data_IF_725250651938
#
_entry.id   IF_725250651938
#
_cell.length_a   1.000
_cell.length_b   1.000
_cell.length_c   1.000
_cell.angle_alpha   90.00
_cell.angle_beta   90.00
_cell.angle_gamma   90.00
#
_symmetry.space_group_name_H-M   'P 1'
#
loop_
_entity.id
_entity.type
_entity.pdbx_description
1 polymer ?
#
# COMPACT_ATOMS: atom_id res chain seq x y z
N UNK A 1 27.78 23.60 -7.20
CA UNK A 1 26.49 23.69 -7.20
C UNK A 1 26.21 23.13 -9.11
N UNK A 2 26.68 24.40 -9.75
CA UNK A 2 26.99 24.01 -11.65
C UNK A 2 26.59 22.67 -11.88
N UNK A 3 28.01 21.70 -11.41
CA UNK A 3 27.89 20.45 -12.04
C UNK A 3 26.76 19.83 -11.44
N UNK A 4 26.38 19.65 -10.44
CA UNK A 4 24.70 18.99 -9.87
C UNK A 4 23.58 19.72 -10.99
N UNK A 5 23.37 20.71 -10.94
CA UNK A 5 22.62 21.23 -12.32
C UNK A 5 22.80 20.49 -13.34
N UNK A 6 23.47 20.50 -14.12
CA UNK A 6 24.49 19.88 -15.54
C UNK A 6 23.83 18.93 -15.16
N UNK A 7 24.12 17.40 -14.32
CA UNK A 7 24.37 16.36 -14.21
C UNK A 7 22.31 16.06 -14.34
N UNK A 8 21.60 16.57 -13.35
CA UNK A 8 20.29 16.63 -12.77
C UNK A 8 20.00 16.85 -14.63
N UNK A 9 20.08 18.20 -15.42
CA UNK A 9 19.63 17.94 -16.88
C UNK A 9 20.02 16.55 -17.92
N UNK A 10 21.44 15.76 -18.01
CA UNK A 10 21.26 14.61 -18.13
C UNK A 10 20.71 13.78 -17.85
N UNK A 11 19.57 13.41 -16.54
CA UNK A 11 19.14 12.51 -15.98
C UNK A 11 17.69 12.71 -16.36
N UNK A 12 17.08 14.45 -16.54
CA UNK A 12 16.17 14.57 -16.68
C UNK A 12 16.07 15.25 -17.80
N UNK A 13 16.85 14.45 -18.97
CA UNK A 13 16.50 14.61 -20.35
C UNK A 13 15.35 14.53 -21.08
N UNK A 14 14.54 15.27 -21.70
CA UNK A 14 13.22 14.82 -22.05
C UNK A 14 13.00 13.54 -22.72
N UNK A 15 14.23 12.96 -23.21
CA UNK A 15 13.75 11.93 -23.82
C UNK A 15 13.52 10.77 -22.69
N UNK A 16 14.21 10.98 -21.82
CA UNK A 16 14.21 10.51 -20.51
C UNK A 16 12.74 10.73 -19.73
N UNK A 17 12.19 11.63 -19.68
CA UNK A 17 11.17 12.07 -19.15
C UNK A 17 10.16 11.60 -19.95
N UNK A 18 10.11 11.67 -20.97
CA UNK A 18 9.01 11.19 -22.33
C UNK A 18 8.75 9.49 -21.63
N UNK A 19 10.05 8.98 -21.84
CA UNK A 19 9.66 7.40 -21.29
C UNK A 19 9.78 6.98 -19.92
N UNK A 20 9.81 7.82 -18.59
CA UNK A 20 9.20 7.80 -17.49
C UNK A 20 8.11 7.69 -17.70
N UNK A 21 7.35 8.68 -18.33
CA UNK A 21 6.13 8.90 -18.10
C UNK A 21 5.17 7.49 -18.65
N UNK A 22 5.95 7.04 -20.39
CA UNK A 22 5.20 5.91 -20.89
C UNK A 22 5.18 5.17 -19.96
N UNK A 23 6.49 4.68 -19.26
CA UNK A 23 6.63 3.44 -18.54
C UNK A 23 5.60 3.94 -16.61
N UNK A 24 5.31 4.56 -16.47
CA UNK A 24 4.41 5.04 -15.59
C UNK A 24 2.95 4.70 -16.09
N UNK A 25 2.92 5.75 -16.56
CA UNK A 25 1.18 5.30 -17.51
C UNK A 25 0.92 3.49 -17.81
N UNK A 26 1.65 2.98 -18.37
CA UNK A 26 1.38 1.43 -18.70
C UNK A 26 1.29 0.68 -17.44
N UNK A 27 2.65 0.95 -16.51
CA UNK A 27 2.19 0.55 -15.28
C UNK A 27 1.00 0.84 -14.27
N UNK A 28 0.80 2.26 -14.90
CA UNK A 28 -0.91 2.76 -13.85
C UNK A 28 -1.89 2.23 -14.25
N UNK A 29 -1.69 1.70 -15.75
CA UNK A 29 -3.12 1.03 -16.04
C UNK A 29 -2.76 -0.16 -16.13
N UNK A 30 -1.91 -1.31 -15.74
CA UNK A 30 -1.86 -2.55 -15.54
C UNK A 30 -1.82 -2.96 -14.26
N UNK A 31 -2.08 -2.17 -13.23
CA UNK A 31 -1.40 -2.48 -11.56
C UNK A 31 -2.56 -1.54 -10.59
N UNK A 32 -2.42 -0.06 -11.21
CA UNK A 32 -2.84 0.84 -10.18
C UNK A 32 -4.13 1.28 -10.13
N UNK A 33 -4.61 1.62 -12.04
CA UNK A 33 -6.36 2.15 -12.03
C UNK A 33 -7.55 1.37 -11.71
N UNK A 34 -6.79 0.17 -11.27
CA UNK A 34 -8.01 -1.32 -10.57
C UNK A 34 -8.32 -0.37 -9.68
N UNK A 35 -7.34 -0.22 -8.27
CA UNK A 35 -8.28 0.30 -7.10
C UNK A 35 -8.52 1.92 -6.43
N UNK A 36 -8.07 2.61 -7.97
CA UNK A 36 -8.80 3.89 -8.14
C UNK A 36 -10.35 3.90 -8.46
N UNK A 37 -10.55 2.75 -9.68
CA UNK A 37 -11.75 3.41 -10.21
C UNK A 37 -13.00 2.47 -9.67
N UNK A 38 -12.52 1.54 -9.43
CA UNK A 38 -13.46 -0.02 -8.55
C UNK A 38 -13.14 0.26 -6.88
N UNK A 39 -12.84 1.84 -6.36
CA UNK A 39 -12.96 1.71 -5.20
C UNK A 39 -14.33 2.17 -4.59
N UNK A 40 -14.89 1.98 -3.69
CA UNK A 40 -14.78 0.34 -3.53
C UNK A 40 -15.61 -0.66 -4.23
N UNK A 41 -15.08 -1.88 -4.21
CA UNK A 41 -15.09 -2.70 -5.37
C UNK A 41 -16.23 -3.72 -5.08
N UNK A 42 -17.09 -3.08 -5.40
CA UNK A 42 -18.57 -3.76 -5.96
C UNK A 42 -19.37 -4.20 -4.57
N UNK A 43 -20.43 -4.66 -4.32
CA UNK A 43 -20.85 -5.18 -2.92
C UNK A 43 -21.03 -6.85 -2.55
N UNK A 44 -20.38 -6.62 -1.07
CA UNK A 44 -20.29 -5.76 -0.32
C UNK A 44 -19.45 -4.90 0.07
N UNK A 45 -18.35 -4.91 -0.44
CA UNK A 45 -17.32 -4.32 -0.30
C UNK A 45 -18.02 -2.44 -0.46
N UNK A 46 -18.82 -2.12 -1.06
CA UNK A 46 -19.30 -0.64 -1.11
C UNK A 46 -20.46 -0.47 0.72
N UNK A 47 -21.42 -1.68 0.45
CA UNK A 47 -22.01 -1.43 1.48
C UNK A 47 -21.33 -1.05 3.12
N UNK A 48 -20.23 -1.81 3.34
CA UNK A 48 -19.09 -2.02 4.32
C UNK A 48 -18.69 -0.75 4.24
N UNK A 49 -18.14 -0.20 3.71
CA UNK A 49 -17.75 1.15 3.29
C UNK A 49 -18.06 1.73 3.65
N UNK A 50 -19.70 2.53 3.37
CA UNK A 50 -20.63 3.27 4.08
C UNK A 50 -21.12 2.89 5.47
N UNK A 51 -21.43 1.59 5.80
CA UNK A 51 -21.74 1.54 7.15
C UNK A 51 -21.05 1.72 8.23
N UNK A 52 -19.39 1.60 7.62
CA UNK A 52 -18.22 2.20 8.65
C UNK A 52 -18.08 3.75 8.57
N UNK A 53 -18.55 4.44 7.59
CA UNK A 53 -18.98 5.58 7.96
C UNK A 53 -19.61 6.20 8.75
N UNK A 54 -21.01 5.58 8.54
CA UNK A 54 -22.20 5.33 9.70
C UNK A 54 -21.66 5.43 10.60
N UNK A 55 -20.75 4.35 11.53
CA UNK A 55 -20.47 4.71 12.63
C UNK A 55 -19.58 5.20 13.10
N UNK A 56 -18.83 5.73 12.14
CA UNK A 56 -17.84 7.25 12.41
C UNK A 56 -18.30 7.90 12.69
N UNK A 57 -19.54 8.19 12.12
CA UNK A 57 -20.25 9.66 12.44
C UNK A 57 -21.43 9.55 13.46
N UNK A 58 -21.72 7.94 13.51
CA UNK A 58 -22.86 8.16 15.11
C UNK A 58 -21.91 7.85 16.31
N UNK A 59 -20.87 7.35 16.27
CA UNK A 59 -20.23 6.90 17.50
C UNK A 59 -18.52 7.24 17.29
N UNK A 60 -18.12 7.76 16.41
CA UNK A 60 -16.66 8.00 16.57
C UNK A 60 -16.00 7.64 16.21
N UNK A 61 -14.92 7.23 16.51
CA UNK A 61 -13.43 6.55 15.96
C UNK A 61 -13.37 5.08 17.01
N UNK A 62 -14.28 5.22 17.72
CA UNK A 62 -14.28 3.55 18.62
C UNK A 62 -15.92 3.55 19.45
N UNK A 63 -15.95 2.57 19.44
CA UNK A 63 -17.56 2.40 19.74
C UNK A 63 -17.31 1.53 21.01
N UNK A 64 -18.26 1.75 22.30
CA UNK A 64 -18.54 1.01 23.24
C UNK A 64 -19.62 -0.05 23.12
N UNK A 65 -19.32 -0.72 24.25
CA UNK A 65 -20.42 -1.85 24.04
C UNK A 65 -22.31 -1.21 24.21
N UNK A 66 -22.72 -0.06 24.47
CA UNK A 66 -23.90 0.42 24.62
C UNK A 66 -24.19 0.72 23.52
N UNK A 67 -23.06 1.40 22.15
CA UNK A 67 -23.44 1.81 21.00
C UNK A 67 -23.53 0.58 20.06
N UNK A 68 -22.32 -0.82 20.24
CA UNK A 68 -22.92 -1.59 19.52
C UNK A 68 -24.30 -2.51 19.83
N UNK A 69 -24.74 -2.36 20.83
CA UNK A 69 -26.34 -2.52 21.46
C UNK A 69 -27.26 -1.79 20.24
N UNK A 70 -26.60 -0.36 20.28
CA UNK A 70 -27.41 0.25 19.65
C UNK A 70 -27.61 0.13 17.85
N UNK A 71 -26.04 -0.77 17.11
CA UNK A 71 -25.83 -0.96 16.26
C UNK A 71 -26.94 -2.15 16.30
N UNK A 72 -26.62 -3.00 16.69
CA UNK A 72 -27.87 -3.93 16.87
C UNK A 72 -29.32 -3.38 16.90
N UNK A 73 -29.37 -2.83 17.46
CA UNK A 73 -31.09 -2.64 17.19
C UNK A 73 -31.27 -1.75 15.84
N UNK A 74 -30.82 -1.03 15.19
CA UNK A 74 -30.60 -0.16 14.54
C UNK A 74 -30.82 -1.50 13.36
N UNK A 75 -30.06 -2.69 13.38
CA UNK A 75 -29.98 -3.58 12.07
C UNK A 75 -31.40 -4.39 12.82
N UNK A 76 -32.08 -4.80 13.73
CA UNK A 76 -33.12 -5.56 13.71
C UNK A 76 -34.15 -4.48 13.24
N UNK A 77 -34.35 -2.97 13.56
CA UNK A 77 -35.44 -2.80 12.80
C UNK A 77 -35.11 -2.22 11.00
N UNK A 78 -34.02 -2.32 10.48
CA UNK A 78 -33.57 -2.54 8.93
C UNK A 78 -34.09 -4.20 8.63
N UNK A 79 -33.87 -4.76 9.73
CA UNK A 79 -34.51 -6.19 8.93
C UNK A 79 -35.63 -6.36 9.31
N UNK A 80 -36.31 -5.66 9.88
CA UNK A 80 -38.23 -5.63 10.10
C UNK A 80 -38.61 -4.82 8.55
N UNK A 81 -38.33 -3.65 8.52
CA UNK A 81 -37.87 -3.13 7.22
C UNK A 81 -38.37 -4.21 5.96
N UNK A 82 -36.98 -4.88 5.77
CA UNK A 82 -37.13 -6.32 4.40
C UNK A 82 -38.34 -7.04 4.89
N UNK A 83 -38.37 -7.31 5.91
CA UNK A 83 -39.48 -8.02 6.23
C UNK A 83 -40.54 -7.87 5.46
N UNK A 84 -40.90 -6.28 5.65
CA UNK A 84 -42.69 -6.06 5.29
C UNK A 84 -42.48 -5.64 4.35
N UNK A 85 -41.33 -5.45 3.10
CA UNK A 85 -40.96 -5.12 2.04
C UNK A 85 -40.94 -6.70 1.18
N UNK A 86 -40.89 -7.93 1.41
CA UNK A 86 -41.10 -8.89 1.05
C UNK A 86 -42.60 -9.18 1.81
N UNK A 87 -43.16 -9.39 2.43
CA UNK A 87 -44.47 -9.97 2.88
C UNK A 87 -45.81 -8.77 1.98
N UNK A 88 -45.22 -7.99 1.64
CA UNK A 88 -45.89 -6.91 0.43
C UNK A 88 -46.13 -7.48 -0.86
N UNK A 89 -45.32 -8.35 -1.50
CA UNK A 89 -45.29 -8.99 -2.68
C UNK A 89 -45.30 -10.34 -2.33
N UNK A 90 -46.57 -10.82 -3.07
CA UNK A 90 -47.12 -12.12 -3.25
C UNK A 90 -46.34 -13.14 -3.80
N UNK A 91 -45.72 -13.55 -4.82
CA UNK A 91 -44.85 -14.11 -5.41
C UNK A 91 -43.40 -14.29 -3.91
N UNK A 92 -42.78 -13.55 -3.07
CA UNK A 92 -41.66 -13.87 -2.02
C UNK A 92 -42.89 -14.99 -1.12
N UNK A 93 -43.83 -14.40 -0.39
CA UNK A 93 -44.72 -14.90 0.03
C UNK A 93 -44.72 -16.15 -0.13
N UNK A 94 -45.46 -16.94 -1.31
CA UNK A 94 -45.53 -17.83 -1.78
C UNK A 94 -44.40 -18.94 -2.19
N UNK A 95 -43.37 -18.12 -2.62
CA UNK A 95 -42.15 -18.79 -2.18
C UNK A 95 -41.48 -19.07 -1.24
N UNK A 96 -41.97 -18.90 -0.16
CA UNK A 96 -41.69 -19.09 1.07
C UNK A 96 -40.76 -18.07 1.47
N UNK A 97 -40.20 -16.63 1.17
CA UNK A 97 -39.35 -15.94 1.17
C UNK A 97 -39.69 -15.17 1.79
N UNK A 98 -40.78 -15.04 3.14
CA UNK A 98 -41.64 -13.74 3.39
C UNK A 98 -40.90 -13.17 4.74
N UNK A 99 -39.54 -13.58 5.11
CA UNK A 99 -38.61 -12.66 5.81
C UNK A 99 -37.24 -12.99 5.62
N UNK A 100 -36.52 -11.77 6.12
CA UNK A 100 -35.59 -11.53 5.51
C UNK A 100 -34.43 -12.83 5.64
N UNK A 101 -34.29 -13.36 7.03
CA UNK A 101 -33.75 -14.59 7.33
C UNK A 101 -33.73 -16.01 5.86
N UNK A 102 -34.88 -16.27 5.96
CA UNK A 102 -35.71 -17.04 4.81
C UNK A 102 -35.18 -16.83 3.27
N UNK A 103 -35.38 -15.80 2.70
CA UNK A 103 -34.64 -14.75 1.98
C UNK A 103 -32.86 -15.10 1.64
N UNK A 104 -32.31 -14.72 3.05
CA UNK A 104 -30.62 -14.83 3.26
C UNK A 104 -30.20 -16.82 2.91
N UNK A 105 -31.16 -17.76 3.69
CA UNK A 105 -30.54 -18.71 3.65
C UNK A 105 -31.59 -19.47 2.71
N UNK A 106 -31.60 -18.71 1.76
CA UNK A 106 -32.58 -19.44 0.66
C UNK A 106 -31.88 -20.35 -0.34
N UNK A 107 -31.97 -20.90 -1.01
CA UNK A 107 -32.13 -22.44 -1.95
C UNK A 107 -32.09 -21.76 -3.16
N UNK A 108 -30.79 -21.04 -3.88
CA UNK A 108 -30.62 -20.34 -5.09
C UNK A 108 -30.23 -21.52 -6.02
N UNK A 109 -29.84 -22.76 -6.08
CA UNK A 109 -30.09 -23.69 -6.82
C UNK A 109 -31.27 -23.79 -7.06
N UNK A 110 -32.29 -23.70 -6.94
CA UNK A 110 -33.59 -24.08 -7.27
C UNK A 110 -33.65 -22.22 -7.92
N UNK A 111 -34.22 -22.52 -9.32
CA UNK A 111 -34.57 -21.57 -10.16
C UNK A 111 -35.73 -20.69 -9.95
N UNK A 112 -36.94 -21.02 -9.54
CA UNK A 112 -37.52 -20.04 -9.15
C UNK A 112 -37.50 -19.09 -8.11
N UNK A 113 -36.22 -19.55 -7.14
CA UNK A 113 -36.29 -19.07 -5.71
C UNK A 113 -34.79 -17.89 -6.18
N UNK A 114 -33.88 -18.62 -7.14
CA UNK A 114 -32.98 -17.66 -7.74
C UNK A 114 -33.37 -16.38 -8.24
N UNK A 115 -34.13 -16.82 -9.38
CA UNK A 115 -35.07 -15.66 -9.80
C UNK A 115 -35.32 -14.39 -9.28
N UNK A 116 -36.42 -14.69 -8.23
CA UNK A 116 -36.68 -13.89 -7.10
C UNK A 116 -35.80 -13.37 -6.08
N UNK A 117 -34.38 -13.53 -5.59
CA UNK A 117 -33.03 -13.58 -5.06
C UNK A 117 -32.11 -12.76 -6.09
N UNK A 118 -32.26 -12.68 -7.16
CA UNK A 118 -31.92 -11.91 -8.32
C UNK A 118 -32.58 -10.59 -8.75
N UNK A 119 -33.70 -10.82 -8.93
CA UNK A 119 -35.23 -9.82 -8.83
C UNK A 119 -34.54 -8.39 -7.92
N UNK A 120 -34.53 -8.94 -6.54
CA UNK A 120 -34.32 -8.28 -5.17
C UNK A 120 -32.62 -7.38 -5.86
N UNK A 121 -32.07 -8.14 -5.75
CA UNK A 121 -29.78 -8.06 -5.73
C UNK A 121 -29.88 -7.16 -6.93
N UNK A 122 -30.09 -7.77 -8.20
CA UNK A 122 -29.62 -7.66 -9.17
C UNK A 122 -30.31 -6.40 -10.01
N UNK A 123 -31.72 -6.77 -9.83
CA UNK A 123 -32.92 -5.89 -10.96
C UNK A 123 -33.20 -4.84 -10.32
N UNK A 124 -33.56 -4.85 -9.39
CA UNK A 124 -34.48 -3.97 -8.51
C UNK A 124 -33.46 -3.25 -7.80
N UNK A 125 -32.38 -3.69 -7.40
CA UNK A 125 -31.08 -2.84 -6.58
C UNK A 125 -31.55 -2.41 -5.75
N UNK A 126 -32.19 -3.52 -4.15
CA UNK A 126 -33.10 -2.53 -3.22
C UNK A 126 -31.91 -2.69 -2.17
N UNK A 127 -31.05 -1.70 -1.91
CA UNK A 127 -29.42 -1.46 -0.79
C UNK A 127 -29.93 -2.09 -0.02
N UNK A 128 -31.18 -1.78 0.81
CA UNK A 128 -31.19 -2.57 1.68
C UNK A 128 -30.94 -3.68 2.06
N UNK A 129 -30.86 -4.69 1.29
CA UNK A 129 -30.61 -6.26 1.47
C UNK A 129 -29.35 -6.43 1.41
N UNK A 130 -28.50 -5.56 0.50
CA UNK A 130 -26.81 -5.26 0.82
C UNK A 130 -26.16 -4.57 2.35
N UNK A 131 -27.18 -3.51 2.71
CA UNK A 131 -26.69 -3.37 3.80
C UNK A 131 -27.11 -4.34 4.80
N UNK A 132 -28.15 -4.86 4.85
CA UNK A 132 -28.16 -5.95 6.14
C UNK A 132 -26.83 -7.30 5.94
N UNK A 133 -26.34 -7.39 5.41
CA UNK A 133 -25.42 -7.95 4.72
C UNK A 133 -24.40 -7.55 5.41
N UNK A 134 -24.28 -6.25 4.89
CA UNK A 134 -22.85 -5.47 5.73
C UNK A 134 -22.91 -5.39 7.12
N UNK A 135 -24.26 -5.16 7.56
CA UNK A 135 -24.34 -4.92 9.14
C UNK A 135 -24.23 -6.70 9.53
N UNK A 136 -24.56 -7.60 9.33
CA UNK A 136 -24.51 -8.81 9.86
C UNK A 136 -22.96 -8.86 10.02
N UNK A 137 -22.47 -9.04 8.86
CA UNK A 137 -20.82 -8.80 8.94
C UNK A 137 -20.16 -8.17 9.76
N UNK A 138 -20.44 -6.90 10.10
CA UNK A 138 -19.57 -6.14 11.24
C UNK A 138 -20.34 -6.97 12.07
N UNK A 139 -21.46 -6.64 12.64
CA UNK A 139 -21.83 -7.50 13.97
C UNK A 139 -21.11 -8.69 14.39
N UNK A 140 -21.03 -9.70 13.65
CA UNK A 140 -20.12 -10.67 13.27
C UNK A 140 -18.72 -10.47 14.19
N UNK A 141 -18.19 -9.67 13.00
CA UNK A 141 -16.58 -9.38 13.24
C UNK A 141 -16.89 -8.70 14.84
N UNK A 142 -17.32 -7.93 15.37
CA UNK A 142 -16.88 -7.64 16.50
C UNK A 142 -17.43 -8.77 17.79
N UNK A 143 -18.53 -9.71 17.50
CA UNK A 143 -19.23 -10.72 18.06
C UNK A 143 -17.71 -11.51 18.46
N UNK A 144 -17.52 -12.12 17.76
CA UNK A 144 -16.46 -12.47 17.36
C UNK A 144 -14.77 -12.33 17.20
N UNK A 145 -14.76 -11.44 17.86
CA UNK A 145 -13.71 -10.16 17.80
C UNK A 145 -12.39 -11.34 18.29
N UNK A 146 -12.91 -12.08 19.80
CA UNK A 146 -11.54 -12.98 19.63
C UNK A 146 -11.57 -14.22 18.80
N UNK A 147 -11.75 -13.97 17.87
CA UNK A 147 -11.20 -14.91 16.66
C UNK A 147 -9.93 -14.06 16.22
N UNK A 148 -9.25 -13.02 16.98
CA UNK A 148 -8.46 -12.37 16.34
C UNK A 148 -7.35 -13.01 16.92
N UNK A 149 -7.04 -13.86 17.92
CA UNK A 149 -5.97 -14.91 18.42
C UNK A 149 -5.65 -15.50 17.33
N UNK A 150 -6.35 -15.97 16.27
CA UNK A 150 -6.47 -17.19 15.36
C UNK A 150 -5.82 -16.51 14.22
N UNK A 151 -5.75 -15.39 14.03
CA UNK A 151 -5.03 -14.60 12.51
C UNK A 151 -3.46 -15.47 12.64
N UNK A 152 -2.89 -15.63 13.75
CA UNK A 152 -1.35 -16.44 13.60
C UNK A 152 -0.78 -17.27 13.64
N UNK A 153 -0.40 -18.11 12.59
CA UNK A 153 -0.35 -19.24 12.25
C UNK A 153 1.12 -19.76 13.21
N UNK A 154 1.22 -19.16 14.12
CA UNK A 154 2.36 -19.74 14.97
C UNK A 154 1.92 -19.29 16.28
N UNK A 155 2.80 -19.70 17.41
CA UNK A 155 2.45 -20.04 18.93
C UNK A 155 3.07 -18.02 19.30
N UNK A 156 1.88 -17.50 20.26
CA UNK A 156 1.84 -16.11 20.40
C UNK A 156 2.77 -15.74 21.60
N UNK A 157 3.60 -15.31 21.41
CA UNK A 157 4.30 -14.57 22.72
C UNK A 157 3.29 -13.75 23.46
N UNK A 158 3.87 -13.86 24.80
CA UNK A 158 2.73 -13.06 25.86
C UNK A 158 2.47 -11.60 25.35
N UNK A 159 3.83 -10.92 25.05
CA UNK A 159 3.32 -9.72 24.42
C UNK A 159 2.41 -9.74 23.37
N UNK A 160 2.52 -10.51 22.29
CA UNK A 160 1.28 -10.32 21.32
C UNK A 160 -0.09 -10.99 21.49
N UNK A 161 -0.21 -11.66 22.83
CA UNK A 161 -1.49 -11.91 23.16
C UNK A 161 -1.88 -10.79 24.39
N UNK A 162 -0.99 -10.00 24.56
CA UNK A 162 -1.43 -8.78 25.25
C UNK A 162 -2.29 -8.06 24.21
N UNK A 163 -1.19 -7.81 23.40
CA UNK A 163 -1.64 -6.17 22.38
C UNK A 163 -2.91 -6.86 21.73
N UNK A 164 -3.09 -8.20 21.56
CA UNK A 164 -4.60 -8.66 20.65
C UNK A 164 -5.11 -8.25 21.86
N UNK A 165 -5.26 -8.47 22.71
CA UNK A 165 -6.36 -7.88 23.70
C UNK A 165 -6.29 -6.82 23.92
N UNK A 166 -5.61 -5.66 23.99
CA UNK A 166 -5.54 -4.86 23.76
C UNK A 166 -6.59 -3.91 22.13
N UNK A 167 -6.56 -4.66 21.31
CA UNK A 167 -7.04 -4.43 20.07
C UNK A 167 -8.81 -4.59 20.09
N UNK A 168 -8.93 -5.65 21.12
CA UNK A 168 -9.92 -6.39 21.34
C UNK A 168 -11.09 -5.39 21.94
N UNK A 169 -10.38 -5.07 22.83
CA UNK A 169 -10.93 -4.53 23.92
C UNK A 169 -11.39 -2.86 23.85
N UNK A 170 -10.23 -2.52 22.30
CA UNK A 170 -10.26 -0.73 22.06
C UNK A 170 -11.28 -0.42 21.32
N UNK A 171 -12.03 -1.35 20.53
CA UNK A 171 -13.65 -0.66 20.19
C UNK A 171 -12.90 0.06 18.87
N UNK A 172 -12.11 0.39 18.41
CA UNK A 172 -11.57 1.06 17.27
C UNK A 172 -12.20 0.74 16.32
N UNK A 173 -12.81 1.69 14.99
CA UNK A 173 -13.34 1.43 14.37
C UNK A 173 -12.60 1.74 12.89
N UNK A 174 -12.32 0.89 12.47
CA UNK A 174 -11.78 1.22 10.81
C UNK A 174 -11.74 0.01 9.81
N UNK A 175 -12.02 0.71 8.37
CA UNK A 175 -12.95 0.32 7.61
C UNK A 175 -11.77 -0.68 6.56
N UNK A 176 -12.02 -2.43 6.75
CA UNK A 176 -11.41 -3.05 5.70
C UNK A 176 -10.75 -2.52 4.81
N UNK A 177 -11.99 -2.20 3.53
CA UNK A 177 -11.92 -1.94 2.55
C UNK A 177 -10.67 -0.50 2.17
N UNK A 178 -11.20 0.39 3.16
CA UNK A 178 -10.01 1.52 3.34
C UNK A 178 -8.35 1.54 3.20
N UNK A 179 -8.52 0.73 4.47
CA UNK A 179 -7.46 -0.18 4.60
C UNK A 179 -6.89 -1.34 4.10
N UNK A 180 -7.12 -1.76 3.41
CA UNK A 180 -6.63 -2.96 2.21
C UNK A 180 -6.61 -2.32 0.66
N UNK A 181 -7.44 -1.65 0.35
CA UNK A 181 -7.32 -0.50 -1.14
C UNK A 181 -6.13 0.36 -0.70
N UNK A 182 -5.63 1.31 0.49
CA UNK A 182 -4.72 1.60 0.38
C UNK A 182 -3.00 0.76 0.55
N UNK A 183 -2.59 -0.12 1.34
CA UNK A 183 -2.47 -0.96 1.01
C UNK A 183 -1.84 -1.50 -0.21
N UNK A 184 -2.51 -2.02 -0.50
CA UNK A 184 -2.32 -2.69 -2.56
C UNK A 184 -1.95 -1.03 -3.46
N UNK A 185 -2.75 -0.19 -3.02
CA UNK A 185 -2.28 1.14 -3.99
C UNK A 185 -0.67 1.25 -3.50
N UNK A 186 -0.79 1.63 -2.25
CA UNK A 186 1.18 1.87 -1.81
C UNK A 186 2.36 0.74 -2.37
N UNK A 187 1.27 -0.55 -2.39
CA UNK A 187 2.60 -1.70 -2.83
C UNK A 187 2.86 -1.34 -4.23
N UNK A 188 1.94 -1.43 -5.10
CA UNK A 188 1.86 -1.07 -6.25
C UNK A 188 3.33 0.68 -6.54
N UNK A 189 2.78 1.31 -6.31
CA UNK A 189 3.14 2.56 -5.88
C UNK A 189 4.94 3.14 -5.42
N UNK A 190 5.19 1.76 -4.92
CA UNK A 190 6.22 1.62 -4.37
C UNK A 190 7.60 1.06 -5.24
N UNK A 191 6.60 -0.35 -5.87
CA UNK A 191 7.28 -1.04 -7.20
C UNK A 191 7.65 -0.01 -8.22
N UNK A 192 6.54 0.91 -8.58
CA UNK A 192 6.56 2.34 -9.92
C UNK A 192 8.01 3.06 -9.43
N UNK A 193 8.10 3.26 -8.53
CA UNK A 193 8.94 4.61 -7.71
C UNK A 193 9.83 3.58 -7.81
N UNK A 194 10.62 2.31 -6.98
CA UNK A 194 11.60 1.72 -7.32
C UNK A 194 12.20 1.17 -8.95
N UNK A 195 11.16 0.83 -9.76
CA UNK A 195 11.55 1.21 -11.17
C UNK A 195 12.07 2.56 -11.54
N UNK A 196 11.23 3.60 -11.66
CA UNK A 196 11.86 4.80 -11.81
C UNK A 196 12.64 5.74 -11.42
N UNK A 197 13.41 5.09 -10.43
CA UNK A 197 14.35 4.87 -9.62
C UNK A 197 15.71 3.76 -10.15
N UNK A 198 15.68 2.81 -10.86
CA UNK A 198 16.40 1.97 -11.49
C UNK A 198 16.53 2.83 -12.55
N UNK A 199 15.21 2.80 -14.01
CA UNK A 199 15.61 3.62 -15.19
C UNK A 199 16.26 4.88 -14.98
N UNK A 200 15.83 6.05 -14.30
CA UNK A 200 16.43 7.17 -14.90
C UNK A 200 18.24 7.32 -13.94
N UNK A 201 18.30 6.60 -12.65
CA UNK A 201 19.63 7.00 -12.34
C UNK A 201 20.75 5.90 -13.16
N UNK A 202 20.47 4.61 -13.39
CA UNK A 202 21.23 4.23 -14.63
C UNK A 202 22.12 4.76 -15.38
N UNK A 203 21.61 5.73 -15.89
CA UNK A 203 22.87 6.54 -17.15
C UNK A 203 23.83 7.37 -16.40
N UNK A 204 23.45 7.36 -15.19
CA UNK A 204 24.16 8.39 -14.71
C UNK A 204 25.53 8.62 -14.77
N UNK A 205 26.42 7.26 -14.47
CA UNK A 205 28.06 6.84 -14.72
C UNK A 205 28.28 6.43 -16.65
N UNK A 206 27.67 5.61 -17.03
CA UNK A 206 27.64 4.88 -18.47
C UNK A 206 27.50 6.11 -19.31
N UNK A 207 26.98 7.09 -19.95
CA UNK A 207 26.90 8.03 -20.64
C UNK A 207 28.19 8.46 -20.56
N UNK A 208 29.09 9.07 -19.53
CA UNK A 208 30.68 9.24 -19.87
C UNK A 208 31.28 8.14 -20.31
N UNK A 209 31.06 7.36 -19.97
CA UNK A 209 32.22 5.90 -20.47
C UNK A 209 31.86 5.91 -21.28
N UNK A 210 30.55 5.68 -22.25
CA UNK A 210 30.04 5.50 -23.81
C UNK A 210 30.57 6.91 -24.85
N UNK A 211 30.56 8.04 -23.84
CA UNK A 211 31.17 9.34 -24.40
C UNK A 211 33.03 9.61 -24.55
N UNK A 212 33.38 8.70 -24.06
CA UNK A 212 35.01 8.46 -23.75
C UNK A 212 35.43 10.10 -23.02
N UNK A 213 34.96 9.91 -22.09
CA UNK A 213 34.96 11.79 -21.20
C UNK A 213 35.73 11.33 -20.14
N UNK A 214 35.63 9.61 -19.20
CA UNK A 214 36.30 9.31 -18.53
C UNK A 214 38.02 9.97 -17.63
N UNK A 215 38.45 9.38 -18.61
CA UNK A 215 40.09 10.07 -18.45
C UNK A 215 40.09 11.34 -18.64
N UNK A 216 39.61 11.93 -19.16
CA UNK A 216 39.42 13.80 -19.14
C UNK A 216 38.77 14.19 -17.71
N UNK A 217 38.05 13.31 -17.07
CA UNK A 217 37.52 13.76 -15.68
C UNK A 217 38.87 13.25 -14.45
N UNK A 218 38.91 12.40 -14.77
CA UNK A 218 40.26 11.85 -13.93
C UNK A 218 42.35 12.68 -13.74
N UNK A 219 42.05 13.70 -15.07
CA UNK A 219 42.86 14.57 -15.67
C UNK A 219 42.92 15.64 -14.37
N UNK A 220 42.26 15.81 -13.75
CA UNK A 220 41.85 17.40 -12.88
C UNK A 220 41.50 17.36 -11.41
N UNK A 221 41.74 17.89 -10.64
CA UNK A 221 40.86 18.20 -9.51
C UNK A 221 39.68 18.06 -9.28
N UNK A 222 39.12 18.74 -9.88
CA UNK A 222 37.79 18.62 -10.07
C UNK A 222 36.96 17.51 -10.79
N UNK A 223 37.58 16.76 -11.45
CA UNK A 223 37.04 15.88 -12.23
C UNK A 223 37.29 14.39 -11.01
N UNK A 224 38.07 14.42 -10.18
CA UNK A 224 38.34 13.61 -9.09
C UNK A 224 36.86 13.24 -8.03
N UNK A 225 36.52 14.93 -7.93
CA UNK A 225 35.48 15.17 -7.42
C UNK A 225 34.10 14.42 -7.76
N UNK A 226 34.21 14.30 -8.96
CA UNK A 226 32.73 14.41 -10.25
C UNK A 226 32.05 13.08 -9.61
N UNK A 227 32.08 11.80 -9.15
CA UNK A 227 31.65 10.27 -8.93
C UNK A 227 30.93 11.22 -7.46
N UNK A 228 31.48 11.75 -6.32
CA UNK A 228 30.58 12.29 -5.03
C UNK A 228 29.35 13.21 -5.58
N UNK A 229 29.85 13.71 -6.49
CA UNK A 229 28.64 14.87 -6.99
C UNK A 229 27.90 14.24 -7.85
N UNK A 230 28.21 13.55 -8.84
CA UNK A 230 26.78 12.21 -9.17
C UNK A 230 26.41 11.23 -8.41
N UNK A 231 26.81 11.05 -7.20
CA UNK A 231 26.28 10.66 -6.07
C UNK A 231 25.07 11.69 -5.64
N UNK A 232 25.46 12.59 -5.39
CA UNK A 232 24.58 13.63 -4.60
C UNK A 232 23.41 13.65 -5.54
N UNK A 233 23.67 14.45 -7.21
CA UNK A 233 23.27 14.25 -7.95
C UNK A 233 21.80 13.40 -8.11
N UNK A 234 21.84 12.04 -7.86
CA UNK A 234 21.25 10.73 -7.99
C UNK A 234 20.35 10.53 -6.71
N UNK A 235 20.73 11.21 -5.44
CA UNK A 235 20.03 11.84 -4.59
C UNK A 235 18.95 12.56 -4.58
N UNK A 236 19.53 13.69 -5.34
CA UNK A 236 19.01 14.87 -5.50
C UNK A 236 17.07 14.19 -6.87
N UNK A 237 17.81 13.65 -7.42
CA UNK A 237 16.71 13.09 -8.43
C UNK A 237 16.32 11.95 -8.01
N UNK A 238 16.56 11.05 -7.15
CA UNK A 238 16.00 10.05 -6.70
C UNK A 238 14.58 10.89 -5.78
N UNK A 239 15.20 11.21 -4.90
CA UNK A 239 13.80 12.72 -3.75
C UNK A 239 12.58 12.82 -4.73
N UNK A 240 13.46 13.85 -5.79
CA UNK A 240 12.38 14.25 -6.78
C UNK A 240 11.43 13.47 -7.39
N UNK A 241 11.92 12.19 -7.72
CA UNK A 241 11.04 11.20 -8.52
C UNK A 241 10.16 10.62 -7.32
N UNK A 242 10.63 10.33 -5.91
CA UNK A 242 9.81 9.99 -5.15
C UNK A 242 8.61 11.05 -4.94
N UNK A 243 8.98 12.23 -4.68
CA UNK A 243 8.18 13.16 -3.99
C UNK A 243 7.25 13.50 -5.30
N UNK A 244 7.69 13.31 -6.46
CA UNK A 244 6.45 13.78 -7.40
C UNK A 244 5.37 12.76 -7.50
N UNK A 245 6.09 11.15 -7.92
CA UNK A 245 5.18 9.67 -7.92
C UNK A 245 4.40 9.55 -6.78
N UNK A 246 4.48 10.20 -5.00
CA UNK A 246 3.84 10.24 -4.24
C UNK A 246 2.70 11.41 -4.04
N UNK A 247 3.50 12.44 -4.64
CA UNK A 247 2.28 13.69 -4.72
C UNK A 247 0.91 13.27 -5.65
N UNK A 248 1.36 12.85 -6.81
CA UNK A 248 0.51 12.52 -7.85
C UNK A 248 -0.11 11.63 -7.19
N UNK A 249 0.19 10.30 -6.78
CA UNK A 249 -0.67 9.30 -5.65
C UNK A 249 -1.64 9.69 -4.92
N UNK A 250 -0.96 10.41 -4.12
CA UNK A 250 -2.46 11.05 -2.83
C UNK A 250 -3.26 11.96 -3.80
N UNK A 251 -2.83 12.66 -4.51
CA UNK A 251 -3.64 13.54 -5.19
C UNK A 251 -5.17 12.47 -5.99
N UNK A 252 -4.42 11.71 -6.69
CA UNK A 252 -5.33 10.95 -6.39
C UNK A 252 -6.22 10.08 -6.14
N UNK A 253 -5.87 9.98 -4.68
CA UNK A 253 -5.68 8.92 -3.75
C UNK A 253 -6.69 9.92 -2.77
N UNK A 254 -6.89 11.32 -2.96
CA UNK A 254 -7.93 12.17 -2.13
C UNK A 254 -9.39 11.90 -3.03
N UNK A 255 -9.35 11.46 -4.20
CA UNK A 255 -10.80 10.89 -4.94
C UNK A 255 -11.60 9.81 -4.23
N UNK A 256 -10.40 8.85 -3.90
CA UNK A 256 -11.37 7.31 -2.70
C UNK A 256 -12.16 8.06 -2.12
N UNK A 257 -12.63 9.47 -1.29
CA UNK A 257 -13.09 9.81 -0.17
C UNK A 257 -13.16 9.15 0.96
N UNK A 258 -11.55 8.65 1.10
CA UNK A 258 -10.64 7.99 2.44
C UNK A 258 -10.93 9.03 3.88
N UNK A 259 -11.15 10.15 3.80
CA UNK A 259 -10.42 11.20 4.67
C UNK A 259 -11.33 11.10 6.05
N UNK A 260 -12.29 10.83 5.90
CA UNK A 260 -12.87 10.49 7.30
C UNK A 260 -12.35 9.78 8.18
N UNK A 261 -11.44 8.66 7.60
CA UNK A 261 -10.74 7.47 8.48
C UNK A 261 -9.39 7.81 8.88
N UNK A 262 -8.83 9.10 8.67
CA UNK A 262 -7.50 9.41 8.92
C UNK A 262 -7.27 8.98 10.24
N UNK A 263 -8.46 9.96 10.82
CA UNK A 263 -7.66 9.77 12.40
C UNK A 263 -8.17 8.16 13.40
N UNK A 264 -8.80 7.31 12.11
CA UNK A 264 -9.21 5.87 12.72
C UNK A 264 -8.01 5.19 12.71
N UNK A 265 -8.10 4.47 13.88
CA UNK A 265 -7.15 3.46 14.33
C UNK A 265 -6.57 2.16 13.64
N UNK A 266 -5.51 1.64 13.04
CA UNK A 266 -5.57 0.69 12.17
C UNK A 266 -5.58 -0.71 12.94
N UNK A 267 -5.24 -0.64 14.05
CA UNK A 267 -6.02 -1.95 14.99
C UNK A 267 -7.34 -1.89 15.31
N UNK A 268 -8.12 -2.66 14.59
CA UNK A 268 -9.94 -2.39 14.88
C UNK A 268 -10.12 -4.04 14.25
N UNK A 269 -10.87 -4.60 14.90
CA UNK A 269 -11.84 -5.71 15.12
C UNK A 269 -12.20 -5.96 13.73
N UNK A 270 -12.88 -4.47 12.87
CA UNK A 270 -13.53 -4.56 11.48
C UNK A 270 -12.21 -4.78 10.46
N UNK A 271 -11.10 -4.68 10.85
CA UNK A 271 -9.87 -5.07 9.71
C UNK A 271 -9.34 -6.65 9.89
N UNK A 272 -9.58 -7.11 10.83
CA UNK A 272 -8.85 -8.56 11.21
C UNK A 272 -7.31 -8.07 11.18
N UNK A 273 -6.58 -7.20 10.92
CA UNK A 273 -5.64 -6.87 11.61
C UNK A 273 -4.74 -6.39 12.66
N UNK A 274 -4.12 -6.70 12.75
CA UNK A 274 -3.13 -6.23 14.26
C UNK A 274 -1.54 -5.53 14.26
N UNK A 275 -1.36 -4.68 14.68
CA UNK A 275 -0.25 -4.26 14.49
C UNK A 275 0.27 -3.61 15.79
N UNK A 276 1.52 -3.50 16.18
CA UNK A 276 2.74 -3.75 17.85
C UNK A 276 1.84 -1.83 17.90
N UNK A 277 2.07 -1.42 16.97
CA UNK A 277 1.55 0.05 17.29
C UNK A 277 0.55 0.79 17.48
N UNK A 278 -0.69 1.47 18.51
CA UNK A 278 -1.54 2.69 18.20
C UNK A 278 -1.60 3.52 17.31
N UNK A 279 -1.36 3.69 15.96
CA UNK A 279 -1.52 4.29 14.75
C UNK A 279 -2.59 4.66 14.54
N UNK A 280 -2.77 5.77 13.97
CA UNK A 280 -4.24 6.59 13.52
C UNK A 280 -3.56 6.05 11.98
N UNK A 281 -4.74 5.89 10.63
CA UNK A 281 -4.16 5.56 9.89
C UNK A 281 -3.26 6.86 8.94
N UNK A 282 -3.90 7.71 9.09
CA UNK A 282 -2.82 9.15 8.83
C UNK A 282 -1.03 8.60 9.28
N UNK A 283 -1.20 8.15 10.65
CA UNK A 283 0.22 8.10 11.27
C UNK A 283 1.24 6.56 10.12
N UNK A 284 0.39 5.90 9.95
CA UNK A 284 0.37 4.80 9.32
C UNK A 284 0.78 4.89 7.84
N UNK A 285 0.22 5.94 7.14
CA UNK A 285 0.30 6.55 6.13
C UNK A 285 1.80 7.58 5.63
N UNK A 286 1.93 8.40 7.15
CA UNK A 286 3.72 8.80 7.02
C UNK A 286 4.30 7.92 7.36
N UNK A 287 4.02 6.89 7.67
CA UNK A 287 5.34 6.02 8.22
C UNK A 287 5.97 5.24 7.15
N UNK A 288 4.72 5.04 6.21
CA UNK A 288 4.92 4.27 4.61
C UNK A 288 5.42 4.50 3.86
N UNK A 289 5.39 6.58 4.05
CA UNK A 289 6.49 7.28 3.01
C UNK A 289 7.70 7.69 3.15
N UNK A 290 7.97 7.59 4.76
CA UNK A 290 9.09 7.59 5.32
C UNK A 290 9.95 6.13 5.30
N UNK A 291 9.53 5.09 4.82
CA UNK A 291 9.67 3.48 4.58
C UNK A 291 10.30 3.57 3.18
N UNK A 292 9.44 4.21 2.09
CA UNK A 292 9.92 4.69 0.81
C UNK A 292 10.79 5.43 0.34
N UNK A 293 11.18 6.39 1.14
CA UNK A 293 12.18 7.29 0.74
C UNK A 293 13.53 6.52 1.48
N UNK A 294 13.58 5.96 2.19
CA UNK A 294 14.64 5.45 2.88
C UNK A 294 15.04 4.16 2.25
N UNK A 295 14.12 3.30 1.58
CA UNK A 295 14.09 2.25 0.41
C UNK A 295 14.88 3.24 -0.51
N UNK A 296 14.34 3.96 -1.09
CA UNK A 296 14.91 4.30 -2.44
C UNK A 296 16.04 4.83 -2.13
N UNK A 297 16.59 5.61 -1.45
CA UNK A 297 17.54 6.39 -1.08
C UNK A 297 19.06 5.21 -0.77
N UNK A 298 18.96 4.18 -0.63
CA UNK A 298 19.43 3.10 -0.91
C UNK A 298 19.84 2.29 -1.97
N UNK A 299 18.52 2.41 -2.55
CA UNK A 299 18.52 1.76 -3.81
C UNK A 299 19.45 2.99 -4.95
N UNK A 300 19.18 3.68 -4.59
CA UNK A 300 19.89 5.03 -5.21
C UNK A 300 21.64 4.54 -5.24
N UNK A 301 21.70 4.33 -4.43
CA UNK A 301 22.92 3.82 -4.01
C UNK A 301 23.91 2.80 -4.76
N UNK A 302 23.14 1.80 -4.69
CA UNK A 302 23.28 0.23 -4.74
C UNK A 302 23.42 0.80 -6.74
N UNK A 303 22.12 1.39 -7.53
CA UNK A 303 22.28 1.50 -8.84
C UNK A 303 23.36 2.33 -9.21
N UNK A 304 23.70 3.51 -8.34
CA UNK A 304 24.38 4.51 -9.08
C UNK A 304 26.12 4.10 -8.64
N UNK A 305 26.48 3.01 -7.96
CA UNK A 305 27.36 1.80 -7.65
C UNK A 305 27.51 0.89 -8.73
N UNK A 306 26.00 0.27 -9.54
CA UNK A 306 26.21 -0.88 -10.74
C UNK A 306 26.77 0.24 -11.64
N UNK A 307 25.88 1.30 -11.60
CA UNK A 307 26.23 1.95 -12.98
C UNK A 307 27.68 2.25 -13.48
N UNK A 308 28.57 2.93 -12.41
CA UNK A 308 29.75 2.82 -12.53
C UNK A 308 30.61 1.68 -12.75
N UNK A 309 30.37 0.42 -12.20
CA UNK A 309 31.19 -0.31 -12.48
C UNK A 309 30.65 -1.14 -13.68
N UNK A 310 29.52 -1.55 -14.05
CA UNK A 310 28.92 -1.92 -15.50
C UNK A 310 29.93 -1.50 -16.78
N UNK A 311 30.52 -2.29 -17.90
CA UNK A 311 30.77 -1.69 -18.87
C UNK A 311 29.72 -1.25 -19.79
N UNK A 312 28.75 -1.33 -19.84
CA UNK A 312 27.68 -1.16 -20.53
C UNK A 312 26.15 -1.32 -19.98
N UNK A 313 25.13 -1.01 -20.53
CA UNK A 313 23.36 -0.76 -20.24
C UNK A 313 23.05 -2.61 -20.41
N UNK A 314 23.67 -3.58 -21.12
CA UNK A 314 23.22 -4.67 -20.99
C UNK A 314 23.41 -5.38 -19.60
N UNK A 315 24.67 -5.34 -19.75
CA UNK A 315 25.21 -5.65 -17.76
C UNK A 315 24.65 -4.92 -16.60
N UNK A 316 24.28 -3.41 -16.43
CA UNK A 316 23.59 -2.96 -15.82
C UNK A 316 21.89 -3.89 -15.69
N UNK A 317 21.63 -4.08 -16.90
CA UNK A 317 20.12 -4.34 -16.94
C UNK A 317 20.25 -6.18 -16.38
N UNK A 318 20.95 -6.70 -16.60
CA UNK A 318 21.58 -7.86 -16.26
C UNK A 318 21.32 -7.98 -14.65
N UNK A 319 22.20 -6.96 -13.74
CA UNK A 319 22.05 -7.11 -12.67
C UNK A 319 20.74 -6.29 -11.88
N UNK A 320 20.24 -5.56 -13.30
CA UNK A 320 19.10 -5.03 -12.21
C UNK A 320 17.55 -5.84 -12.10
N UNK A 321 17.43 -6.79 -13.11
CA UNK A 321 16.35 -7.65 -12.94
C UNK A 321 16.20 -8.78 -12.21
N UNK A 322 17.61 -9.15 -11.43
CA UNK A 322 17.33 -10.09 -10.05
C UNK A 322 17.26 -9.07 -8.35
N UNK A 323 18.12 -7.81 -9.26
CA UNK A 323 17.48 -6.57 -7.37
C UNK A 323 15.82 -6.44 -7.75
N UNK A 324 15.28 -6.76 -8.86
CA UNK A 324 13.91 -6.20 -8.89
C UNK A 324 13.13 -7.30 -8.28
N UNK A 325 13.33 -8.13 -8.64
CA UNK A 325 12.65 -9.39 -8.37
C UNK A 325 13.05 -9.30 -6.62
N UNK A 326 13.73 -9.75 -6.11
CA UNK A 326 14.28 -9.29 -4.64
C UNK A 326 13.43 -8.57 -4.30
N UNK A 327 13.45 -7.33 -4.25
CA UNK A 327 12.95 -5.84 -3.90
C UNK A 327 11.10 -6.05 -4.07
N UNK A 328 10.85 -6.24 -5.05
CA UNK A 328 9.52 -6.69 -5.47
C UNK A 328 8.47 -7.97 -4.74
N UNK A 329 9.27 -8.87 -4.67
CA UNK A 329 8.79 -10.37 -4.21
C UNK A 329 8.94 -10.31 -2.70
N UNK A 330 9.98 -9.74 -2.25
CA UNK A 330 10.61 -9.88 -0.35
C UNK A 330 10.48 -8.45 0.28
N UNK A 331 11.16 -7.17 -0.66
CA UNK A 331 11.57 -6.44 0.35
C UNK A 331 10.32 -5.49 0.75
N UNK A 332 9.04 -4.87 -0.40
CA UNK A 332 8.49 -4.10 -0.52
C UNK A 332 7.19 -4.75 0.29
N UNK A 333 6.99 -6.38 0.36
CA UNK A 333 6.23 -7.15 0.99
C UNK A 333 6.43 -6.56 2.67
N UNK A 334 7.45 -6.67 3.20
CA UNK A 334 8.17 -6.80 4.68
C UNK A 334 7.98 -5.23 5.14
N UNK A 335 8.87 -4.86 4.25
CA UNK A 335 9.10 -2.83 4.41
C UNK A 335 8.54 -1.70 4.19
N UNK A 336 7.46 -2.04 3.84
CA UNK A 336 6.29 -0.70 3.24
C UNK A 336 4.79 -1.54 3.54
N UNK A 337 4.73 -2.79 2.90
CA UNK A 337 3.06 -2.95 3.05
C UNK A 337 2.72 -3.42 4.48
N UNK A 338 4.14 -4.74 5.40
CA UNK A 338 3.62 -5.31 6.60
C UNK A 338 4.33 -4.51 7.68
N UNK A 339 4.38 -3.38 7.44
CA UNK A 339 5.01 -2.63 8.50
C UNK A 339 4.47 -2.75 10.00
N UNK A 340 5.32 -2.24 10.86
CA UNK A 340 4.57 -2.84 12.51
C UNK A 340 3.53 -3.76 12.60
N UNK A 341 3.25 -4.91 11.56
CA UNK A 341 2.41 -5.86 12.12
C UNK A 341 2.53 -6.87 12.97
N UNK A 342 1.90 -7.43 13.63
CA UNK A 342 1.98 -8.75 14.61
C UNK A 342 2.82 -9.49 14.61
N UNK A 343 2.39 -10.07 12.99
CA UNK A 343 3.39 -11.36 12.70
C UNK A 343 4.95 -11.28 12.51
N UNK A 344 5.70 -10.17 13.01
CA UNK A 344 6.48 -9.51 12.59
C UNK A 344 7.04 -8.93 14.14
N UNK A 345 8.39 -9.53 14.51
CA UNK A 345 8.62 -9.10 15.60
C UNK A 345 9.02 -7.84 15.94
N UNK A 346 8.70 -7.33 16.94
CA UNK A 346 8.41 -5.38 17.77
C UNK A 346 9.32 -4.75 16.56
N UNK A 347 10.91 -5.41 16.99
CA UNK A 347 12.01 -4.46 16.68
C UNK A 347 12.52 -4.62 15.23
N UNK A 348 11.26 -5.46 14.23
CA UNK A 348 11.78 -5.57 13.05
C UNK A 348 12.32 -5.21 12.07
N UNK A 349 11.05 -3.60 12.26
CA UNK A 349 10.79 -2.27 11.28
C UNK A 349 12.22 -1.54 11.41
N UNK A 350 12.63 -1.54 12.65
CA UNK A 350 13.44 -0.86 12.94
C UNK A 350 15.29 -0.98 12.31
N UNK A 351 15.25 -2.50 12.69
CA UNK A 351 16.39 -3.22 12.68
C UNK A 351 16.62 -3.57 10.81
N UNK A 352 15.92 -4.26 10.32
CA UNK A 352 15.76 -3.49 8.96
C UNK A 352 16.74 -2.44 8.45
N UNK A 353 15.45 -1.05 8.62
CA UNK A 353 16.23 -0.26 8.23
C UNK A 353 17.41 0.37 8.61
N UNK A 354 18.01 -0.15 9.72
CA UNK A 354 19.34 0.18 10.42
C UNK A 354 20.06 -0.85 9.29
N UNK A 355 19.67 -1.84 9.08
CA UNK A 355 21.13 -2.33 8.65
C UNK A 355 20.79 -2.34 6.95
N UNK A 356 19.81 -1.91 6.86
CA UNK A 356 19.56 -1.19 5.04
C UNK A 356 20.54 0.52 4.70
N UNK A 357 20.22 1.08 5.69
CA UNK A 357 21.16 2.16 5.72
C UNK A 357 22.74 1.82 5.91
N UNK A 358 23.00 0.68 6.71
CA UNK A 358 24.19 0.27 7.24
C UNK A 358 25.29 -0.47 5.77
N UNK A 359 24.10 -1.37 5.01
CA UNK A 359 24.39 -1.62 4.04
C UNK A 359 24.79 -0.65 2.84
N UNK A 360 23.68 0.44 2.68
CA UNK A 360 23.65 1.67 1.70
C UNK A 360 25.16 2.61 2.19
N UNK A 361 25.19 2.78 3.55
CA UNK A 361 26.45 3.27 4.00
C UNK A 361 28.22 2.69 3.22
N UNK A 362 27.87 1.50 4.07
CA UNK A 362 29.07 0.76 3.52
C UNK A 362 29.40 0.65 1.84
N UNK A 363 28.20 0.50 1.03
CA UNK A 363 28.35 0.65 -0.35
C UNK A 363 29.31 1.94 -0.97
N UNK A 364 28.41 3.22 -0.18
CA UNK A 364 28.77 4.29 -0.15
C UNK A 364 30.32 4.39 -0.14
N UNK A 365 30.82 3.90 1.04
CA UNK A 365 31.91 4.14 1.59
C UNK A 365 32.88 3.55 1.00
N UNK A 366 33.16 2.22 0.54
CA UNK A 366 33.81 0.71 -0.28
C UNK A 366 33.52 2.04 -1.78
N UNK A 367 32.61 2.35 -2.26
CA UNK A 367 32.74 2.46 -3.91
C UNK A 367 33.55 4.24 -3.88
N UNK A 368 33.63 5.06 -2.54
CA UNK A 368 34.37 5.70 -3.08
C UNK A 368 36.10 5.78 -2.66
N UNK A 369 36.29 4.32 -1.56
CA UNK A 369 37.53 4.35 -1.27
C UNK A 369 38.08 3.65 -2.76
N UNK A 370 37.20 2.81 -3.61
CA UNK A 370 38.26 2.02 -4.72
C UNK A 370 38.29 3.70 -5.57
N UNK A 371 37.13 4.59 -6.13
CA UNK A 371 37.39 5.69 -6.57
C UNK A 371 38.64 6.18 -6.80
N UNK A 372 38.95 6.69 -5.51
CA UNK A 372 40.03 7.03 -5.17
C UNK A 372 41.43 6.32 -6.05
N UNK A 373 41.80 5.40 -5.25
CA UNK A 373 42.72 4.27 -6.59
C UNK A 373 42.80 4.54 -8.13
N UNK A 374 41.55 5.22 -8.68
CA UNK A 374 41.56 4.42 -10.16
C UNK A 374 42.58 5.25 -10.84
N UNK A 375 43.17 6.38 -10.37
CA UNK A 375 43.90 6.80 -10.87
C UNK A 375 45.87 6.23 -10.49
N UNK A 376 45.20 5.11 -9.91
CA UNK A 376 47.00 4.51 -9.53
C UNK A 376 46.86 3.26 -10.62
N UNK A 377 46.18 2.82 -11.21
CA UNK A 377 45.56 1.52 -11.67
C UNK A 377 46.00 1.62 -12.96
N UNK A 378 45.89 2.71 -14.27
CA UNK A 378 46.41 2.94 -15.23
C UNK A 378 47.81 3.68 -14.60
#
# INVERSE_FOLDING_TARGET
>A
MRIILYELKKIFQLKMVCLLFIISFIFYQLFINFYFEHFPNGRPALDLYRISMEMIEQYGYQMNQEEFEHFKKVYEKEKAAADAYLQARQEYVEAGLDTYEKFRTADTEKQEIGELVDQIIFVDQVDLFWELQARETLIEYYENRDSLFSIVDHPLTAEQKERIKDTIASGNIMSAEVFENYNNLIRYVAILIIISIMFMISPIFLQDRRNHVVFLQYSNKTGRKIFNLKLQTAFIAAGFITTMQLGLFFLLYRGNKVGMFLDSNINSVFTHEVFWFELTFFQYILLTIVSIYLLTFTLTIIVAVLSNRAPNYISIVGFQVPLAILLFAVVIDYLVVRITKIGLPIYFLPSAYVLLILIGSFVYFWSVKKEKKVDLLH
#
